data_IF_969566987816
#
_entry.id   IF_969566987816
#
_cell.length_a   1.000
_cell.length_b   1.000
_cell.length_c   1.000
_cell.angle_alpha   90.00
_cell.angle_beta   90.00
_cell.angle_gamma   90.00
#
_symmetry.space_group_name_H-M   'P 1'
#
loop_
_entity.id
_entity.type
_entity.pdbx_description
1 polymer ?
#
# COMPACT_ATOMS: atom_id res chain seq x y z
N UNK A 1 -10.91 12.99 3.23
CA UNK A 1 -11.52 14.41 2.32
C UNK A 1 -12.37 13.42 1.30
N UNK A 2 -13.03 14.23 0.73
CA UNK A 2 -13.75 13.77 -0.55
C UNK A 2 -13.66 15.25 -1.91
N UNK A 3 -12.36 15.33 -2.59
CA UNK A 3 -12.60 16.18 -2.86
C UNK A 3 -13.68 16.41 -4.53
N UNK A 4 -14.51 16.78 -4.69
CA UNK A 4 -15.43 16.34 -5.80
C UNK A 4 -14.66 16.58 -7.32
N UNK A 5 -13.51 17.72 -7.45
CA UNK A 5 -12.65 18.22 -8.26
C UNK A 5 -11.27 17.91 -8.33
N UNK A 6 -10.31 17.47 -9.68
CA UNK A 6 -9.04 17.94 -9.12
C UNK A 6 -8.96 19.54 -9.10
N UNK A 7 -9.54 20.10 -9.24
CA UNK A 7 -8.75 21.97 -8.68
C UNK A 7 -9.17 21.89 -7.16
N UNK A 8 -10.39 21.46 -6.55
CA UNK A 8 -10.31 21.03 -5.21
C UNK A 8 -9.41 20.61 -4.40
N UNK A 9 -8.67 19.59 -5.62
CA UNK A 9 -7.34 18.55 -4.86
C UNK A 9 -6.27 18.92 -4.95
N UNK A 10 -6.00 20.04 -5.80
CA UNK A 10 -4.90 21.10 -5.70
C UNK A 10 -4.68 22.02 -4.50
N UNK A 11 -6.00 22.77 -4.42
CA UNK A 11 -5.97 23.40 -3.76
C UNK A 11 -6.40 23.54 -2.16
N UNK A 12 -6.40 22.10 -1.95
CA UNK A 12 -6.63 21.04 -0.84
C UNK A 12 -4.74 20.76 -0.51
N UNK A 13 -4.20 20.46 -1.61
CA UNK A 13 -2.20 20.57 -1.19
C UNK A 13 -1.74 21.72 -1.31
N UNK A 14 -2.49 22.83 -1.68
CA UNK A 14 -1.89 24.25 -1.86
C UNK A 14 -2.11 24.45 -0.41
N UNK A 15 -3.10 24.17 0.03
CA UNK A 15 -3.40 24.88 1.75
C UNK A 15 -2.29 24.07 2.80
N UNK A 16 -2.10 22.96 2.41
CA UNK A 16 -1.11 21.97 3.49
C UNK A 16 0.37 22.63 2.93
N UNK A 17 0.77 23.69 1.81
CA UNK A 17 1.85 23.19 1.40
C UNK A 17 2.65 21.91 0.52
N UNK A 18 1.47 21.13 0.06
CA UNK A 18 2.26 20.21 -0.19
C UNK A 18 2.19 19.64 -1.67
N UNK A 19 3.85 20.10 -2.27
CA UNK A 19 3.39 19.92 -3.80
C UNK A 19 4.68 18.32 -4.21
N UNK A 20 5.05 18.80 -5.71
CA UNK A 20 6.08 17.76 -6.09
C UNK A 20 7.39 18.49 -5.74
N UNK A 21 7.28 19.22 -5.71
CA UNK A 21 9.07 20.30 -5.50
C UNK A 21 9.61 19.97 -3.97
N UNK A 22 8.54 20.28 -3.35
CA UNK A 22 8.56 20.41 -2.02
C UNK A 22 8.15 18.75 -0.97
N UNK A 23 8.53 17.69 -1.77
CA UNK A 23 8.65 16.58 -0.84
C UNK A 23 9.71 15.95 -0.10
N UNK A 24 10.21 16.98 0.19
CA UNK A 24 11.53 16.69 1.42
C UNK A 24 11.02 17.40 2.54
N UNK A 25 10.53 18.11 2.55
CA UNK A 25 9.80 19.03 3.90
C UNK A 25 8.53 18.07 4.77
N UNK A 26 8.97 16.72 3.87
CA UNK A 26 7.71 16.10 4.80
C UNK A 26 6.49 16.07 4.09
N UNK A 27 5.63 14.65 4.17
CA UNK A 27 4.60 14.76 3.57
C UNK A 27 3.06 14.54 4.47
N UNK A 28 2.13 15.81 4.79
CA UNK A 28 1.00 15.84 5.25
C UNK A 28 0.43 14.48 5.34
N UNK A 29 -0.24 13.88 6.21
CA UNK A 29 -1.01 12.73 6.62
C UNK A 29 -2.27 12.57 6.17
N UNK A 30 -2.54 13.19 4.87
CA UNK A 30 -3.63 13.51 3.90
C UNK A 30 -4.60 12.48 3.13
N UNK A 31 -6.09 11.99 3.89
CA UNK A 31 -6.36 11.22 3.18
C UNK A 31 -7.65 11.28 2.68
N UNK A 32 -8.08 10.78 1.23
CA UNK A 32 -9.24 11.38 0.52
C UNK A 32 -9.41 9.74 0.16
N UNK A 33 -11.04 10.13 0.20
CA UNK A 33 -11.84 8.89 0.38
C UNK A 33 -11.82 8.62 -1.08
N UNK A 34 -11.78 9.15 -1.98
CA UNK A 34 -12.10 9.00 -3.59
C UNK A 34 -11.28 9.83 -4.10
N UNK A 35 -10.76 9.58 -5.75
CA UNK A 35 -10.07 10.26 -6.36
C UNK A 35 -11.30 10.72 -7.43
N UNK A 36 -10.64 12.40 -7.43
CA UNK A 36 -12.17 12.87 -8.36
C UNK A 36 -12.57 12.87 -9.88
N UNK A 37 -13.57 12.53 -10.35
CA UNK A 37 -13.95 11.39 -11.17
C UNK A 37 -13.46 12.56 -12.75
N UNK A 38 -12.96 13.99 -12.60
CA UNK A 38 -12.31 14.54 -13.26
C UNK A 38 -11.68 14.63 -13.75
N UNK A 39 -10.44 13.70 -12.87
CA UNK A 39 -8.88 13.58 -13.65
C UNK A 39 -8.70 13.13 -14.98
N UNK A 40 -9.23 12.69 -15.80
CA UNK A 40 -9.43 12.12 -17.06
C UNK A 40 -9.40 13.88 -17.99
N UNK A 41 -9.85 14.67 -17.55
CA UNK A 41 -10.31 16.02 -17.83
C UNK A 41 -8.82 17.06 -17.92
N UNK A 42 -7.46 16.45 -17.07
CA UNK A 42 -6.63 17.24 -17.22
C UNK A 42 -5.73 16.64 -18.44
N UNK A 43 -5.63 17.85 -19.15
CA UNK A 43 -4.82 17.78 -20.29
C UNK A 43 -3.05 17.50 -20.54
N UNK A 44 -2.83 18.44 -19.50
CA UNK A 44 -1.23 18.42 -19.05
C UNK A 44 -1.12 16.92 -18.38
N UNK A 45 -0.97 15.92 -18.99
CA UNK A 45 -0.23 14.28 -18.53
C UNK A 45 0.93 14.30 -17.48
N UNK A 46 1.40 15.46 -17.66
CA UNK A 46 2.90 15.71 -16.44
C UNK A 46 1.78 16.23 -15.29
N UNK A 47 1.17 17.11 -15.20
CA UNK A 47 0.04 18.12 -13.72
C UNK A 47 -0.72 16.89 -13.46
N UNK A 48 -1.50 15.77 -14.38
CA UNK A 48 -1.81 14.32 -14.15
C UNK A 48 -1.41 13.60 -13.38
N UNK A 49 -0.20 13.29 -13.58
CA UNK A 49 0.64 12.45 -12.45
C UNK A 49 0.91 12.66 -11.60
N UNK A 50 1.64 13.90 -11.45
CA UNK A 50 1.58 14.52 -10.47
C UNK A 50 0.51 14.50 -9.89
N UNK A 51 -0.76 14.89 -9.72
CA UNK A 51 -1.43 14.89 -8.91
C UNK A 51 -2.00 13.53 -8.67
N UNK A 52 -2.18 12.42 -9.43
CA UNK A 52 -1.62 11.05 -8.98
C UNK A 52 -1.17 10.60 -8.15
N UNK A 53 -0.13 10.77 -7.90
CA UNK A 53 0.92 10.81 -7.20
C UNK A 53 1.04 11.41 -5.84
N UNK A 54 0.66 12.70 -5.55
CA UNK A 54 0.44 13.41 -4.76
C UNK A 54 -0.64 12.42 -3.78
N UNK A 55 -1.51 12.44 -4.75
CA UNK A 55 -2.59 11.73 -4.06
C UNK A 55 -2.66 10.35 -2.73
N UNK A 56 -2.20 9.71 -3.78
CA UNK A 56 -1.32 8.18 -3.22
C UNK A 56 -0.75 8.32 -1.97
N UNK A 57 0.80 8.77 -2.10
CA UNK A 57 1.36 8.78 -1.48
C UNK A 57 1.47 9.07 0.11
N UNK A 58 0.56 10.05 0.58
CA UNK A 58 0.30 10.20 2.09
C UNK A 58 -0.05 8.96 2.58
N UNK A 59 -1.35 8.77 1.80
CA UNK A 59 -2.23 7.01 2.23
C UNK A 59 -1.17 5.95 1.87
N UNK A 60 -0.42 5.62 1.12
CA UNK A 60 0.86 4.43 1.08
C UNK A 60 1.84 4.79 2.18
N UNK A 61 2.32 6.11 2.97
CA UNK A 61 3.27 6.19 3.95
C UNK A 61 2.38 5.65 5.24
N UNK A 62 0.95 6.20 5.07
CA UNK A 62 0.30 6.05 6.33
C UNK A 62 -0.11 4.29 6.78
N UNK A 63 -0.55 3.73 5.53
CA UNK A 63 -0.57 2.51 5.47
C UNK A 63 1.01 1.62 5.90
N UNK A 64 2.10 2.14 5.21
CA UNK A 64 3.10 1.34 5.79
C UNK A 64 3.79 1.61 7.12
N UNK A 65 3.52 3.08 7.61
CA UNK A 65 3.60 3.65 8.98
C UNK A 65 2.83 2.38 9.44
N UNK A 66 1.73 2.05 9.72
CA UNK A 66 0.88 1.05 10.69
C UNK A 66 1.76 -0.32 10.19
N UNK A 67 2.00 -0.67 9.27
CA UNK A 67 2.51 -1.95 8.97
C UNK A 67 3.91 -1.80 9.88
N UNK A 68 4.73 -1.06 9.96
CA UNK A 68 6.19 -1.05 10.51
C UNK A 68 5.80 -0.85 12.36
N UNK A 69 4.83 -0.19 12.59
CA UNK A 69 4.34 -0.04 14.18
C UNK A 69 3.60 -1.58 14.29
N UNK A 70 3.46 -2.74 13.64
CA UNK A 70 3.09 -3.98 13.74
C UNK A 70 4.26 -4.52 13.86
N UNK A 71 5.46 -4.00 13.21
CA UNK A 71 6.56 -4.90 12.93
C UNK A 71 7.42 -4.89 13.85
N UNK A 72 7.48 -3.78 14.44
CA UNK A 72 8.36 -3.70 15.97
C UNK A 72 7.54 -4.34 17.20
N UNK A 73 6.58 -4.18 17.31
CA UNK A 73 5.56 -5.01 18.30
C UNK A 73 6.14 -6.38 18.55
N UNK A 74 6.10 -7.15 16.98
CA UNK A 74 6.21 -7.90 16.90
C UNK A 74 7.69 -8.73 17.20
N UNK A 75 8.95 -7.72 17.04
CA UNK A 75 9.86 -7.99 17.49
C UNK A 75 9.82 -8.15 18.92
N UNK A 76 9.58 -6.80 19.85
CA UNK A 76 9.51 -6.77 21.02
C UNK A 76 9.00 -8.14 21.75
N UNK A 77 8.04 -8.67 21.03
CA UNK A 77 7.47 -9.76 21.85
C UNK A 77 8.41 -10.97 21.02
N UNK A 78 8.90 -10.86 19.85
CA UNK A 78 10.24 -12.31 19.78
C UNK A 78 11.28 -11.89 20.52
N UNK A 79 11.67 -10.78 21.06
CA UNK A 79 12.82 -10.39 21.91
C UNK A 79 12.39 -11.25 23.18
N UNK A 80 11.15 -11.07 23.90
CA UNK A 80 10.38 -11.48 25.29
C UNK A 80 11.10 -12.99 25.09
N UNK A 81 10.06 -13.45 24.01
CA UNK A 81 9.67 -15.25 23.98
C UNK A 81 11.41 -15.99 23.80
N UNK A 82 12.27 -15.17 23.00
CA UNK A 82 13.75 -15.55 23.65
C UNK A 82 14.63 -15.87 24.46
N UNK A 83 13.95 -14.78 25.36
CA UNK A 83 14.29 -14.06 26.47
C UNK A 83 13.84 -15.29 28.02
N UNK A 84 12.76 -16.21 27.42
CA UNK A 84 11.82 -17.09 28.06
C UNK A 84 11.11 -16.44 29.01
N UNK A 85 10.36 -15.08 28.89
CA UNK A 85 9.79 -14.39 29.29
C UNK A 85 7.80 -14.67 29.19
N UNK A 86 7.35 -14.18 30.04
CA UNK A 86 6.12 -14.98 29.67
C UNK A 86 5.32 -13.11 28.53
N UNK A 87 4.37 -13.46 28.15
CA UNK A 87 3.74 -12.41 27.47
C UNK A 87 2.15 -12.32 27.81
N UNK A 88 1.93 -11.03 28.04
CA UNK A 88 0.76 -10.53 28.36
C UNK A 88 -0.75 -11.44 27.59
N UNK A 89 -1.52 -11.39 27.82
CA UNK A 89 -3.17 -11.59 27.60
C UNK A 89 -2.75 -10.63 26.05
N UNK A 90 -2.53 -9.31 26.16
CA UNK A 90 -2.72 -8.52 24.59
C UNK A 90 -1.57 -8.71 23.52
N UNK A 91 -0.99 -9.40 24.46
CA UNK A 91 0.23 -9.28 23.73
C UNK A 91 -0.08 -10.29 22.77
N UNK A 92 -0.71 -11.71 23.48
CA UNK A 92 -1.18 -12.89 22.48
C UNK A 92 -2.36 -12.72 21.68
N UNK A 93 -3.76 -11.98 22.05
CA UNK A 93 -3.89 -11.68 21.26
C UNK A 93 -3.82 -10.60 20.03
N UNK A 94 -2.79 -9.92 20.10
CA UNK A 94 -1.89 -8.98 18.97
C UNK A 94 -1.39 -10.19 17.75
N UNK A 95 -0.61 -11.22 18.75
CA UNK A 95 -0.10 -12.65 17.88
C UNK A 95 -1.28 -13.11 17.36
N UNK A 96 -2.01 -13.46 17.60
CA UNK A 96 -3.69 -13.90 17.11
C UNK A 96 -4.18 -13.25 15.95
N UNK A 97 -4.23 -11.64 16.46
CA UNK A 97 -4.69 -10.96 15.06
C UNK A 97 -3.67 -10.97 13.92
N UNK A 98 -2.51 -10.68 14.60
CA UNK A 98 -1.15 -10.61 13.30
C UNK A 98 -1.21 -11.84 12.37
N UNK A 99 -1.25 -13.63 12.88
CA UNK A 99 -1.64 -14.56 12.53
C UNK A 99 -2.66 -14.70 11.39
N UNK A 100 -3.99 -14.11 11.82
CA UNK A 100 -5.63 -13.93 10.79
C UNK A 100 -4.83 -13.48 9.79
N UNK A 101 -4.50 -11.52 9.91
CA UNK A 101 -4.24 -10.95 9.50
C UNK A 101 -3.51 -11.48 7.84
N UNK A 102 -2.28 -11.96 8.60
CA UNK A 102 -1.38 -12.09 7.27
C UNK A 102 -1.48 -14.07 6.83
N UNK A 103 -2.23 -14.14 7.20
CA UNK A 103 -2.62 -15.79 6.87
C UNK A 103 -1.77 -16.79 6.80
N UNK A 104 -1.22 -16.89 8.06
CA UNK A 104 -0.40 -17.78 8.99
C UNK A 104 -1.26 -18.60 10.18
N UNK A 105 -1.05 -19.67 10.10
CA UNK A 105 -0.96 -20.62 11.37
C UNK A 105 -0.16 -21.18 11.95
N UNK A 106 -0.71 -21.77 13.12
CA UNK A 106 0.78 -22.10 14.01
C UNK A 106 1.01 -21.35 15.77
N UNK A 107 2.01 -21.79 16.59
CA UNK A 107 1.90 -20.98 17.88
C UNK A 107 3.93 -20.32 17.52
N UNK A 108 3.67 -19.20 17.58
CA UNK A 108 5.32 -18.45 17.53
C UNK A 108 5.55 -18.33 18.28
N UNK A 109 4.96 -18.69 19.68
CA UNK A 109 5.79 -18.86 20.88
C UNK A 109 6.79 -20.45 20.94
N UNK A 110 6.05 -21.66 20.31
CA UNK A 110 6.88 -22.55 20.16
C UNK A 110 7.72 -22.73 19.14
N UNK A 111 7.62 -21.89 18.01
CA UNK A 111 7.94 -22.15 16.71
C UNK A 111 8.93 -21.16 15.47
N UNK A 112 9.69 -20.95 16.07
CA UNK A 112 10.86 -19.71 15.50
C UNK A 112 10.68 -19.76 13.72
N UNK A 113 10.53 -20.83 13.10
CA UNK A 113 10.37 -20.53 11.99
C UNK A 113 9.23 -19.73 11.57
N UNK A 114 7.93 -19.79 12.16
CA UNK A 114 7.32 -19.10 12.03
C UNK A 114 7.24 -17.55 12.56
N UNK A 115 8.20 -17.17 13.31
CA UNK A 115 8.31 -15.85 13.84
C UNK A 115 8.98 -15.15 12.66
N UNK A 116 10.05 -16.14 11.85
CA UNK A 116 10.45 -15.53 10.60
C UNK A 116 9.68 -15.53 9.85
N UNK A 117 8.88 -16.40 9.24
CA UNK A 117 8.11 -16.18 8.26
C UNK A 117 7.31 -14.67 8.66
N UNK A 118 6.77 -14.89 9.89
CA UNK A 118 5.74 -13.43 10.37
C UNK A 118 6.41 -12.15 10.17
N UNK A 119 7.61 -12.16 10.10
CA UNK A 119 8.37 -10.45 9.73
C UNK A 119 9.04 -10.49 8.27
N UNK A 120 8.95 -11.81 8.08
CA UNK A 120 8.75 -11.85 6.22
C UNK A 120 7.50 -11.13 5.48
N UNK A 121 6.20 -11.45 6.10
CA UNK A 121 5.12 -11.04 5.92
C UNK A 121 5.27 -9.80 6.41
N UNK A 122 4.95 -9.12 7.61
CA UNK A 122 4.88 -8.26 8.31
C UNK A 122 6.26 -6.97 8.26
N UNK A 123 6.01 -6.14 7.13
CA UNK A 123 7.03 -5.34 6.61
C UNK A 123 6.70 -4.78 5.53
N UNK A 124 7.13 -3.58 5.40
CA UNK A 124 6.36 -2.29 4.63
C UNK A 124 6.94 -2.46 2.68
N UNK A 125 6.13 -2.12 1.91
CA UNK A 125 6.74 -1.93 0.39
C UNK A 125 7.03 -0.50 0.08
N UNK A 126 8.29 -0.16 -0.18
CA UNK A 126 8.46 1.24 -0.85
C UNK A 126 7.51 1.54 -1.35
N UNK A 127 7.32 3.30 -1.21
CA UNK A 127 6.41 4.00 -1.85
C UNK A 127 6.33 4.13 -3.29
N UNK A 128 7.51 4.53 -3.96
CA UNK A 128 7.80 4.45 -5.49
C UNK A 128 7.62 3.06 -6.31
N UNK A 129 7.60 1.82 -5.38
CA UNK A 129 7.11 0.33 -5.72
C UNK A 129 5.00 0.80 -6.21
N UNK A 130 4.33 1.02 -4.79
CA UNK A 130 3.08 1.09 -4.73
C UNK A 130 2.51 2.21 -5.96
N UNK A 131 3.23 3.28 -6.11
CA UNK A 131 2.52 3.90 -6.86
C UNK A 131 2.71 4.00 -8.08
N UNK A 132 3.63 3.47 -8.50
CA UNK A 132 3.85 2.35 -10.02
C UNK A 132 3.19 1.88 -10.13
N UNK A 133 3.05 0.78 -9.22
CA UNK A 133 1.55 -0.26 -9.15
C UNK A 133 0.27 0.29 -9.65
N UNK A 134 -0.40 1.61 -9.04
CA UNK A 134 -0.97 2.05 -8.63
C UNK A 134 -1.65 2.58 -10.10
N UNK A 135 -0.63 3.48 -10.45
CA UNK A 135 -0.77 4.59 -11.94
C UNK A 135 -0.93 3.14 -12.93
N UNK A 136 -0.03 1.79 -12.94
CA UNK A 136 0.03 1.49 -13.92
C UNK A 136 -1.22 1.00 -14.31
N UNK A 137 -2.07 0.36 -12.80
CA UNK A 137 -3.46 -0.98 -13.39
C UNK A 137 -4.74 0.46 -13.06
N UNK A 138 -4.29 1.49 -12.24
CA UNK A 138 -5.62 2.38 -12.66
C UNK A 138 -5.47 3.32 -13.96
N UNK A 139 -4.70 3.31 -14.59
CA UNK A 139 -4.40 4.01 -15.78
C UNK A 139 -4.24 5.84 -14.93
N UNK A 140 -3.28 6.03 -14.19
CA UNK A 140 -3.16 6.90 -13.14
C UNK A 140 -4.73 7.71 -12.90
N UNK A 141 -5.19 6.79 -12.15
CA UNK A 141 -6.73 7.10 -11.41
C UNK A 141 -7.90 6.98 -12.32
N UNK A 142 -7.69 6.82 -13.84
CA UNK A 142 -8.56 7.19 -14.94
C UNK A 142 -9.22 5.94 -14.99
N UNK A 143 -8.99 5.10 -14.70
CA UNK A 143 -9.47 3.65 -15.30
C UNK A 143 -11.44 3.55 -14.38
N UNK A 144 -12.60 2.86 -14.99
CA UNK A 144 -13.45 2.83 -15.04
C UNK A 144 -13.66 2.12 -13.22
N UNK A 145 -12.95 1.02 -12.77
CA UNK A 145 -12.25 0.42 -11.96
C UNK A 145 -12.14 1.70 -10.37
N UNK A 146 -11.25 2.38 -11.06
CA UNK A 146 -10.71 3.56 -9.93
C UNK A 146 -11.34 4.44 -9.55
N UNK A 147 -12.14 5.01 -10.64
CA UNK A 147 -13.47 6.18 -10.69
C UNK A 147 -14.87 5.53 -10.15
N UNK A 148 -15.41 3.97 -10.38
CA UNK A 148 -16.66 3.36 -9.59
C UNK A 148 -16.85 2.86 -8.41
N UNK A 149 -15.43 2.11 -8.08
CA UNK A 149 -14.88 1.41 -7.24
C UNK A 149 -13.46 1.48 -5.94
N UNK A 150 -12.91 2.87 -6.25
CA UNK A 150 -12.00 3.15 -5.55
C UNK A 150 -10.78 2.08 -5.91
N UNK A 151 -10.87 1.18 -7.25
CA UNK A 151 -9.93 -0.11 -7.04
C UNK A 151 -8.40 0.20 -7.85
N UNK A 152 -7.63 0.69 -7.29
CA UNK A 152 -6.52 1.36 -8.10
C UNK A 152 -5.34 0.06 -8.71
N UNK A 153 -5.68 -1.68 -7.94
CA UNK A 153 -4.81 -2.41 -8.58
C UNK A 153 -5.29 -3.37 -9.64
N UNK A 154 -7.05 -3.48 -9.62
CA UNK A 154 -7.91 -4.15 -9.95
C UNK A 154 -7.61 -6.10 -9.59
N UNK A 155 -8.01 -5.40 -8.00
CA UNK A 155 -8.15 -6.66 -7.30
C UNK A 155 -9.37 -7.24 -7.32
N UNK A 156 -9.96 -8.80 -7.56
CA UNK A 156 -11.06 -9.22 -7.95
C UNK A 156 -11.63 -9.65 -6.85
N UNK A 157 -12.94 -9.61 -6.80
CA UNK A 157 -13.62 -10.82 -5.69
C UNK A 157 -14.48 -11.68 -6.75
N UNK A 158 -15.14 -12.96 -6.08
CA UNK A 158 -15.68 -13.42 -6.45
C UNK A 158 -17.01 -14.04 -5.16
N UNK A 159 -17.12 -12.73 -4.47
CA UNK A 159 -18.41 -12.99 -3.42
C UNK A 159 -19.62 -12.00 -4.61
N UNK A 160 -20.44 -12.56 -5.41
CA UNK A 160 -21.59 -11.84 -5.81
C UNK A 160 -22.04 -10.25 -5.27
N UNK A 161 -21.72 -9.52 -6.02
CA UNK A 161 -22.34 -7.81 -5.83
C UNK A 161 -21.44 -7.08 -4.61
N UNK A 162 -20.35 -7.78 -4.74
CA UNK A 162 -18.90 -7.22 -4.02
C UNK A 162 -17.98 -6.57 -4.79
N UNK A 163 -18.65 -6.17 -6.25
CA UNK A 163 -17.95 -5.69 -7.11
C UNK A 163 -18.43 -4.68 -8.18
N UNK A 164 -17.99 -4.53 -9.17
CA UNK A 164 -17.95 -4.36 -10.59
C UNK A 164 -18.39 -5.08 -11.66
N UNK A 165 -19.31 -5.57 -12.15
CA UNK A 165 -19.07 -6.76 -13.23
C UNK A 165 -17.92 -6.36 -14.64
N UNK A 166 -16.99 -6.44 -14.74
CA UNK A 166 -16.22 -6.45 -16.10
C UNK A 166 -17.28 -6.28 -17.48
N UNK A 167 -16.97 -5.34 -18.36
CA UNK A 167 -17.86 -5.02 -19.57
C UNK A 167 -17.34 -6.51 -20.53
N UNK A 168 -16.18 -6.50 -20.47
CA UNK A 168 -15.75 -8.20 -21.05
C UNK A 168 -15.74 -9.76 -20.67
N UNK A 169 -16.57 -9.44 -19.44
CA UNK A 169 -16.44 -10.70 -18.36
C UNK A 169 -17.29 -12.12 -19.05
N UNK A 170 -16.14 -12.80 -19.62
CA UNK A 170 -16.61 -14.03 -20.54
C UNK A 170 -18.25 -14.89 -19.80
N UNK A 171 -18.99 -15.19 -20.76
CA UNK A 171 -20.36 -15.75 -20.34
C UNK A 171 -19.76 -17.18 -19.37
N UNK A 172 -20.74 -17.57 -18.15
CA UNK A 172 -20.29 -18.35 -17.33
C UNK A 172 -19.67 -18.24 -15.84
N UNK A 173 -19.00 -17.09 -16.04
CA UNK A 173 -17.79 -16.26 -15.00
C UNK A 173 -18.21 -15.41 -14.33
N UNK A 174 -17.89 -15.83 -12.86
CA UNK A 174 -18.36 -14.75 -11.76
C UNK A 174 -17.90 -13.82 -10.96
N UNK A 175 -16.60 -14.01 -11.38
CA UNK A 175 -15.69 -12.65 -10.63
C UNK A 175 -16.02 -11.55 -10.98
N UNK A 176 -15.79 -10.78 -10.25
CA UNK A 176 -16.67 -9.32 -10.24
C UNK A 176 -15.06 -8.37 -9.78
N UNK A 177 -14.48 -7.49 -10.65
CA UNK A 177 -13.71 -6.23 -9.90
C UNK A 177 -13.98 -5.63 -8.49
N UNK A 178 -14.18 -5.75 -7.62
CA UNK A 178 -13.58 -5.56 -6.00
C UNK A 178 -14.14 -3.86 -5.95
N UNK A 179 -15.04 -3.80 -5.19
CA UNK A 179 -15.13 -1.91 -4.91
C UNK A 179 -14.48 -2.06 -3.40
N UNK A 180 -13.88 -1.10 -3.60
CA UNK A 180 -13.68 -0.37 -1.80
C UNK A 180 -14.16 0.68 -1.55
N UNK A 181 -14.62 1.19 -0.08
CA UNK A 181 -15.05 1.71 0.23
C UNK A 181 -14.61 3.14 0.60
N UNK A 182 -12.96 3.39 0.39
CA UNK A 182 -12.26 4.38 -0.07
C UNK A 182 -11.04 3.85 -0.95
N UNK A 183 -10.12 4.97 -1.52
CA UNK A 183 -9.08 4.26 -1.88
C UNK A 183 -7.70 4.30 -0.73
N UNK A 184 -8.43 4.34 0.52
CA UNK A 184 -7.39 3.88 1.50
C UNK A 184 -7.47 2.37 1.06
N UNK A 185 -8.39 1.78 1.72
CA UNK A 185 -8.86 0.71 1.79
C UNK A 185 -8.78 -0.53 0.53
N UNK A 186 -8.31 0.32 -0.69
CA UNK A 186 -7.64 -0.78 -2.00
C UNK A 186 -6.13 -0.25 -1.55
N UNK A 187 -5.44 0.51 -0.98
CA UNK A 187 -3.97 0.51 -1.17
C UNK A 187 -3.83 -0.66 0.06
N UNK A 188 -4.33 -0.37 1.34
CA UNK A 188 -4.16 -1.57 2.59
C UNK A 188 -4.63 -2.62 2.10
N UNK A 189 -5.32 -2.84 1.30
CA UNK A 189 -5.68 -4.67 0.59
C UNK A 189 -4.74 -4.86 -0.31
N UNK A 190 -4.52 -4.05 -1.03
CA UNK A 190 -2.95 -4.37 -2.10
C UNK A 190 -1.27 -4.69 -1.32
N UNK A 191 -1.77 -3.66 -0.59
CA UNK A 191 -0.57 -4.37 0.88
C UNK A 191 0.01 -5.70 1.59
N UNK A 192 -1.54 -5.61 1.77
CA UNK A 192 -2.01 -7.36 2.71
C UNK A 192 -1.73 -7.90 1.54
N UNK A 193 -2.18 -8.35 0.25
CA UNK A 193 -1.94 -9.16 -0.76
C UNK A 193 -0.67 -9.29 -0.74
N UNK A 194 0.48 -8.57 -1.64
CA UNK A 194 1.93 -8.59 -1.41
C UNK A 194 2.44 -8.81 -0.59
N UNK A 195 1.47 -8.98 1.03
CA UNK A 195 2.78 -9.71 1.78
C UNK A 195 1.65 -10.79 1.72
N UNK A 196 0.95 -11.47 1.81
CA UNK A 196 0.12 -12.51 1.79
C UNK A 196 0.55 -13.50 1.02
N UNK A 197 0.14 -13.15 -0.34
CA UNK A 197 -0.40 -14.26 -1.76
C UNK A 197 0.87 -15.01 -1.96
N UNK A 198 0.82 -15.99 -2.30
CA UNK A 198 2.00 -17.19 -2.72
C UNK A 198 3.04 -16.62 -3.68
N UNK A 199 2.30 -16.02 -4.95
CA UNK A 199 2.54 -15.11 -5.72
C UNK A 199 3.90 -13.93 -5.59
N UNK A 200 3.78 -13.54 -4.23
CA UNK A 200 5.13 -12.58 -4.27
C UNK A 200 5.75 -12.77 -2.81
N UNK A 201 6.13 -14.22 -3.31
CA UNK A 201 7.22 -15.02 -2.12
C UNK A 201 8.45 -14.27 -2.93
N UNK A 202 8.54 -14.47 -3.62
CA UNK A 202 10.43 -13.54 -4.32
C UNK A 202 9.99 -12.57 -3.81
N UNK A 203 9.18 -11.16 -3.92
CA UNK A 203 9.49 -10.00 -3.11
C UNK A 203 9.85 -10.37 -1.74
N UNK A 204 8.68 -10.98 -1.26
CA UNK A 204 9.38 -11.15 0.05
C UNK A 204 10.41 -11.12 1.00
N UNK A 205 11.29 -12.71 0.00
CA UNK A 205 12.53 -13.20 0.09
C UNK A 205 13.65 -12.35 0.10
N UNK A 206 13.66 -11.46 -1.40
CA UNK A 206 14.57 -10.38 -1.49
C UNK A 206 14.47 -9.08 -0.76
N UNK A 207 13.44 -8.65 -0.15
CA UNK A 207 13.15 -7.54 1.06
C UNK A 207 13.47 -8.28 2.21
N UNK A 208 13.57 -9.66 2.80
CA UNK A 208 13.96 -10.11 3.75
C UNK A 208 15.57 -10.53 3.50
N UNK A 209 16.19 -10.49 2.80
CA UNK A 209 17.51 -10.28 2.27
C UNK A 209 17.99 -9.07 2.57
N UNK A 210 17.04 -7.90 1.56
CA UNK A 210 17.79 -6.54 2.27
C UNK A 210 17.90 -6.21 3.38
N UNK A 211 17.31 -6.46 4.60
CA UNK A 211 16.98 -6.32 5.59
C UNK A 211 17.69 -6.97 6.20
N UNK A 212 18.29 -7.78 6.27
CA UNK A 212 19.75 -8.96 6.80
C UNK A 212 20.75 -8.23 6.39
N UNK A 213 21.03 -7.69 5.42
CA UNK A 213 22.02 -7.07 5.49
C UNK A 213 22.34 -5.32 5.62
N UNK A 214 20.88 -5.02 6.39
CA UNK A 214 21.06 -3.87 6.66
C UNK A 214 20.85 -2.77 5.47
N UNK A 215 20.60 -3.25 4.09
CA UNK A 215 20.61 -2.35 3.17
C UNK A 215 18.81 -1.53 2.82
N UNK A 216 19.31 -0.53 2.18
CA UNK A 216 17.83 -0.17 2.08
C UNK A 216 16.91 -0.93 1.25
N UNK A 217 15.99 -0.73 0.79
CA UNK A 217 14.47 -1.00 0.04
C UNK A 217 14.31 -0.67 -1.33
N UNK A 218 15.21 -0.85 -1.99
CA UNK A 218 14.97 -0.39 -3.53
C UNK A 218 14.19 -1.02 -4.10
N UNK A 219 12.95 0.19 -4.55
CA UNK A 219 11.93 -0.10 -5.51
C UNK A 219 12.04 -0.90 -6.89
N UNK A 220 13.27 -0.63 -7.56
CA UNK A 220 13.07 -1.53 -8.58
C UNK A 220 14.04 -2.70 -8.39
N UNK A 221 14.40 -3.06 -7.28
CA UNK A 221 15.25 -4.10 -7.25
C UNK A 221 14.11 -5.41 -6.64
N UNK A 222 13.12 -4.75 -6.02
CA UNK A 222 11.98 -5.80 -5.43
C UNK A 222 10.70 -5.53 -6.43
N UNK A 223 10.83 -4.96 -7.35
CA UNK A 223 10.29 -4.87 -8.68
C UNK A 223 10.43 -6.38 -8.99
N UNK A 224 11.65 -6.77 -9.37
CA UNK A 224 11.82 -8.26 -10.28
C UNK A 224 11.00 -9.15 -9.67
N UNK A 225 10.82 -9.35 -7.98
CA UNK A 225 9.94 -10.13 -7.53
C UNK A 225 8.21 -10.30 -7.58
N UNK A 226 8.20 -9.05 -8.84
CA UNK A 226 6.57 -9.43 -9.68
C UNK A 226 6.33 -9.84 -10.31
N UNK A 227 6.74 -10.82 -10.65
CA UNK A 227 7.15 -11.79 -12.13
C UNK A 227 5.39 -12.14 -12.09
N UNK A 228 5.07 -13.05 -10.94
CA UNK A 228 3.30 -13.40 -10.92
C UNK A 228 2.35 -12.46 -10.82
N UNK A 229 2.72 -11.27 -11.08
CA UNK A 229 1.71 -9.88 -10.82
C UNK A 229 0.63 -10.12 -11.93
N UNK A 230 0.82 -9.87 -13.20
CA UNK A 230 0.75 -10.09 -14.34
C UNK A 230 1.12 -11.11 -15.44
N UNK A 231 0.42 -11.60 -16.21
CA UNK A 231 0.38 -12.78 -16.91
C UNK A 231 1.42 -12.07 -18.26
N UNK A 232 1.91 -10.84 -18.22
CA UNK A 232 2.91 -10.00 -18.89
C UNK A 232 4.47 -10.27 -18.63
N UNK A 233 4.49 -11.30 -17.24
CA UNK A 233 5.65 -11.80 -16.69
C UNK A 233 7.00 -10.11 -16.98
N UNK A 234 7.99 -10.34 -17.39
CA UNK A 234 9.18 -9.73 -16.93
C UNK A 234 8.55 -8.36 -17.74
N UNK A 235 7.46 -8.53 -19.01
CA UNK A 235 7.69 -6.79 -19.51
C UNK A 235 6.53 -6.11 -18.68
N UNK A 236 5.84 -6.68 -17.81
CA UNK A 236 5.41 -5.79 -16.76
C UNK A 236 6.39 -5.52 -15.86
N UNK A 237 7.46 -6.27 -15.16
CA UNK A 237 8.35 -5.64 -14.42
C UNK A 237 9.22 -4.31 -15.14
N UNK A 238 9.53 -4.39 -16.26
CA UNK A 238 10.02 -3.22 -17.03
C UNK A 238 9.70 -2.16 -17.08
N UNK A 239 7.78 -2.61 -17.48
CA UNK A 239 7.04 -1.17 -17.13
C UNK A 239 6.81 -0.31 -15.91
N UNK A 240 6.78 -1.42 -14.82
CA UNK A 240 6.77 -1.04 -13.75
C UNK A 240 7.81 -0.09 -13.25
N UNK A 241 9.10 -0.53 -13.61
CA UNK A 241 10.68 -0.27 -13.67
C UNK A 241 10.55 1.30 -14.20
N UNK A 242 10.06 1.46 -15.25
CA UNK A 242 9.87 2.52 -16.38
C UNK A 242 9.39 3.94 -15.46
N UNK A 243 7.95 3.08 -15.09
CA UNK A 243 7.00 4.36 -14.11
C UNK A 243 8.19 4.48 -13.30
N UNK A 244 8.75 4.35 -13.07
CA UNK A 244 9.61 5.00 -11.47
C UNK A 244 10.72 5.50 -11.92
N UNK A 245 11.35 5.39 -13.17
CA UNK A 245 12.57 6.29 -13.58
C UNK A 245 12.01 7.08 -14.26
N UNK A 246 11.22 7.35 -15.23
CA UNK A 246 10.52 8.20 -15.42
C UNK A 246 9.87 9.39 -15.10
N UNK A 247 9.29 9.36 -13.96
CA UNK A 247 8.56 10.15 -12.72
C UNK A 247 9.45 10.10 -11.34
N UNK A 248 10.65 9.64 -11.94
CA UNK A 248 11.54 10.01 -10.47
C UNK A 248 10.90 9.77 -8.92
N UNK A 249 10.53 8.61 -9.47
CA UNK A 249 9.68 7.93 -8.17
C UNK A 249 10.72 7.84 -7.29
N UNK A 250 11.64 7.33 -7.42
CA UNK A 250 12.96 7.04 -6.25
C UNK A 250 13.39 7.86 -5.26
N UNK A 251 13.28 8.63 -5.56
CA UNK A 251 13.31 10.11 -4.05
C UNK A 251 12.64 9.77 -3.36
N UNK A 252 11.12 9.41 -3.64
CA UNK A 252 10.11 8.75 -2.23
C UNK A 252 10.75 7.70 -1.35
N UNK A 253 12.01 7.26 -1.44
CA UNK A 253 12.39 6.33 -0.67
C UNK A 253 12.63 7.21 0.88
N UNK A 254 13.03 8.30 0.52
CA UNK A 254 12.96 8.99 2.18
C UNK A 254 11.82 10.24 2.43
N UNK A 255 10.55 9.54 1.29
CA UNK A 255 9.40 10.18 2.00
C UNK A 255 9.02 9.78 3.16
N UNK A 256 8.85 11.00 4.30
CA UNK A 256 8.66 10.95 5.61
C UNK A 256 7.18 11.50 6.02
N UNK A 257 6.21 11.10 6.25
CA UNK A 257 5.28 11.70 6.78
C UNK A 257 5.92 12.70 7.95
N UNK A 258 5.03 13.89 8.04
CA UNK A 258 5.17 15.20 8.56
C UNK A 258 4.63 14.72 9.82
N UNK A 259 5.46 14.94 11.04
CA UNK A 259 4.81 15.04 12.32
C UNK A 259 4.39 15.89 12.82
N UNK A 260 2.85 15.60 13.40
CA UNK A 260 2.05 16.69 13.79
C UNK A 260 2.44 17.14 14.96
N UNK A 261 2.42 18.91 14.61
CA UNK A 261 2.53 19.88 15.53
C UNK A 261 1.94 19.80 16.44
N UNK A 262 2.46 19.52 17.70
CA UNK A 262 1.77 19.21 19.11
C UNK A 262 0.27 19.56 19.45
N UNK A 263 -0.63 20.19 18.73
CA UNK A 263 -2.14 20.68 18.54
C UNK A 263 -2.51 20.24 17.81
N UNK A 264 -2.98 19.15 17.04
CA UNK A 264 -3.84 18.88 16.34
C UNK A 264 -4.55 17.21 16.59
N UNK A 265 -3.67 16.87 17.39
CA UNK A 265 -4.20 15.29 17.42
C UNK A 265 -5.41 14.71 19.05
N UNK A 266 -6.63 15.94 18.74
CA UNK A 266 -7.13 16.05 18.97
C UNK A 266 -8.71 15.14 18.82
N UNK A 267 -8.53 15.40 17.57
CA UNK A 267 -10.00 14.66 16.59
C UNK A 267 -9.36 13.96 15.50
N UNK A 268 -9.54 12.67 16.07
CA UNK A 268 -10.31 11.28 14.78
C UNK A 268 -9.48 10.30 15.14
N UNK A 269 -10.25 9.08 16.54
CA UNK A 269 -10.24 8.35 16.88
C UNK A 269 -11.01 7.50 15.70
N UNK A 270 -11.13 7.80 14.70
CA UNK A 270 -12.10 7.06 13.24
C UNK A 270 -11.14 6.37 12.30
N UNK A 271 -9.92 6.21 12.65
CA UNK A 271 -8.74 5.23 11.66
C UNK A 271 -10.14 3.92 11.39
N UNK A 272 -10.14 3.43 10.19
CA UNK A 272 -10.52 2.27 10.05
C UNK A 272 -9.45 0.93 10.40
N UNK A 273 -10.09 -0.13 11.43
CA UNK A 273 -8.59 -0.80 11.48
C UNK A 273 -8.72 -1.92 10.19
N UNK A 274 -7.16 -1.53 10.16
CA UNK A 274 -6.46 -2.56 9.08
C UNK A 274 -6.67 -4.43 8.91
#
# INVERSE_FOLDING_TARGET
MNPSSHQELVDLFSSYEYGWENLDEGIPPLVIKALPKNLDQIRDLKKKKRIFFLSILPITLLANHQIQLQREELKGIFKKIDLGQNLSPEELDFLGHILRTYKLSGDPVKEPKLRRELLKRVDVIPPALVLAQAASESAYGTSRFSRLANNLFGEWTFTPGAGIVPLDRPDGKTYEVRRFTSVSASVSSYLRNINTHRAYRELREKRAFLRSEGLPLKSLELAEGLMHYSIKGEKYIQSIKNIIRHNRLGRLSQARLRTPASKSLAMDSNLPAL
#
